data_IF_579911015747
#
_entry.id   IF_579911015747
#
_cell.length_a   1.000
_cell.length_b   1.000
_cell.length_c   1.000
_cell.angle_alpha   90.00
_cell.angle_beta   90.00
_cell.angle_gamma   90.00
#
_symmetry.space_group_name_H-M   'P 1'
#
loop_
_entity.id
_entity.type
_entity.pdbx_description
1 polymer ?
#
# COMPACT_ATOMS: atom_id res chain seq x y z
N UNK A 1 30.48 -1.44 6.96
CA UNK A 1 30.02 -0.63 7.66
C UNK A 1 29.81 -0.96 9.58
N UNK A 2 30.61 -1.89 10.42
CA UNK A 2 30.02 -2.04 11.49
C UNK A 2 31.05 -0.93 12.61
N UNK A 3 29.94 0.41 12.98
CA UNK A 3 30.18 0.98 13.58
C UNK A 3 30.30 0.12 15.29
N UNK A 4 31.90 1.17 15.53
CA UNK A 4 32.35 0.09 16.69
C UNK A 4 32.17 1.76 17.59
N UNK A 5 32.19 1.46 18.70
CA UNK A 5 31.74 2.92 19.67
C UNK A 5 33.10 2.74 20.96
N UNK A 6 33.87 3.62 21.29
CA UNK A 6 34.99 3.29 21.90
C UNK A 6 34.95 4.62 23.08
N UNK A 7 33.72 5.12 23.44
CA UNK A 7 33.67 5.95 24.20
C UNK A 7 31.92 5.82 24.92
N UNK A 8 31.93 6.11 26.00
CA UNK A 8 30.10 5.64 26.83
C UNK A 8 29.67 7.37 26.17
N UNK A 9 30.88 8.08 26.13
CA UNK A 9 30.17 9.92 25.89
C UNK A 9 28.93 9.72 24.24
N UNK A 10 29.83 9.25 23.19
CA UNK A 10 29.82 9.23 22.09
C UNK A 10 28.21 8.38 21.90
N UNK A 11 27.82 7.10 22.71
CA UNK A 11 26.94 6.51 22.61
C UNK A 11 25.60 7.18 23.39
N UNK A 12 26.01 8.41 24.27
CA UNK A 12 25.11 9.15 25.39
C UNK A 12 24.53 10.05 24.25
N UNK A 13 25.24 10.65 23.62
CA UNK A 13 25.11 12.19 22.53
C UNK A 13 24.33 10.95 20.99
N UNK A 14 24.43 10.08 20.78
CA UNK A 14 24.12 9.50 19.61
C UNK A 14 22.73 9.11 19.42
N UNK A 15 22.41 8.56 21.38
CA UNK A 15 20.98 7.67 21.45
C UNK A 15 19.94 9.22 21.69
N UNK A 16 20.59 10.18 21.78
CA UNK A 16 20.08 11.70 22.19
C UNK A 16 19.49 12.08 20.77
N UNK A 17 20.10 12.43 19.99
CA UNK A 17 20.22 12.85 18.24
C UNK A 17 19.08 11.67 17.96
N UNK A 18 19.10 10.34 18.17
CA UNK A 18 18.05 9.33 18.30
C UNK A 18 16.78 9.55 18.33
N UNK A 19 16.41 9.82 19.68
CA UNK A 19 15.88 10.57 20.58
C UNK A 19 14.92 12.09 19.82
N UNK A 20 15.79 12.67 19.97
CA UNK A 20 15.25 14.01 18.94
C UNK A 20 14.46 13.78 17.87
N UNK A 21 15.02 13.24 16.89
CA UNK A 21 14.98 12.68 15.76
C UNK A 21 13.52 11.88 15.68
N UNK A 22 13.08 10.92 16.33
CA UNK A 22 12.58 10.06 16.40
C UNK A 22 10.82 10.99 17.22
N UNK A 23 11.58 11.91 17.84
CA UNK A 23 9.81 12.74 18.55
C UNK A 23 9.52 13.62 17.25
N UNK A 24 10.42 14.48 16.44
CA UNK A 24 10.19 15.03 15.11
C UNK A 24 9.21 13.81 14.21
N UNK A 25 9.56 12.28 14.31
CA UNK A 25 8.60 11.75 13.01
C UNK A 25 7.07 11.64 14.23
N UNK A 26 7.14 11.36 15.55
CA UNK A 26 5.97 11.40 16.21
C UNK A 26 5.05 12.28 16.34
N UNK A 27 5.42 13.64 15.85
CA UNK A 27 4.43 14.64 15.56
C UNK A 27 3.99 14.26 13.91
N UNK A 28 4.29 13.78 13.33
CA UNK A 28 4.20 13.75 11.81
C UNK A 28 3.50 12.01 11.61
N UNK A 29 3.02 11.61 12.41
CA UNK A 29 2.10 10.42 12.47
C UNK A 29 0.40 11.13 12.72
N UNK A 30 0.32 12.56 13.04
CA UNK A 30 -0.64 12.89 13.71
C UNK A 30 -1.18 14.35 12.49
N UNK A 31 -0.46 13.73 11.32
CA UNK A 31 -1.60 14.67 9.66
C UNK A 31 -2.42 14.01 8.84
N UNK A 32 -2.41 12.87 9.92
CA UNK A 32 -3.92 12.74 9.35
C UNK A 32 -4.96 13.48 9.63
N UNK A 33 -6.07 13.79 8.74
CA UNK A 33 -7.49 14.70 8.89
C UNK A 33 -8.17 13.89 9.85
N UNK A 34 -8.54 14.65 11.04
CA UNK A 34 -9.20 13.77 12.07
C UNK A 34 -10.55 13.53 11.27
N UNK A 35 -10.51 12.19 11.50
CA UNK A 35 -11.98 11.82 10.92
C UNK A 35 -13.21 11.83 11.87
N UNK A 36 -14.17 12.70 12.04
CA UNK A 36 -15.06 13.27 13.00
C UNK A 36 -15.81 11.82 13.80
N UNK A 37 -15.27 10.70 13.34
CA UNK A 37 -16.25 9.60 13.41
C UNK A 37 -15.09 8.57 13.14
N UNK A 38 -14.38 7.95 13.83
CA UNK A 38 -13.41 7.12 13.24
C UNK A 38 -13.90 5.92 13.45
N UNK A 39 -14.05 4.31 12.37
CA UNK A 39 -14.41 3.50 12.83
C UNK A 39 -12.82 2.89 13.06
N UNK A 40 -12.81 1.76 14.39
CA UNK A 40 -11.79 0.67 14.51
C UNK A 40 -11.92 -0.49 14.45
N UNK A 41 -11.49 -1.42 13.36
CA UNK A 41 -11.15 -2.80 13.13
C UNK A 41 -12.29 -3.66 14.57
N UNK A 42 -11.97 -2.95 15.76
CA UNK A 42 -12.88 -3.67 17.38
C UNK A 42 -14.45 -3.22 16.70
N UNK A 43 -14.83 -1.92 16.33
CA UNK A 43 -16.37 -1.98 15.60
C UNK A 43 -17.01 -2.86 15.07
N UNK A 44 -16.16 -3.58 14.00
CA UNK A 44 -16.91 -4.38 12.87
C UNK A 44 -17.16 -6.08 14.11
N UNK A 45 -16.19 -6.16 14.76
CA UNK A 45 -16.78 -7.70 15.69
C UNK A 45 -17.60 -8.31 15.54
N UNK A 46 -18.80 -7.62 15.73
CA UNK A 46 -20.28 -8.04 15.52
C UNK A 46 -20.67 -8.06 14.56
N UNK A 47 -20.12 -6.92 13.66
CA UNK A 47 -20.96 -7.24 12.22
C UNK A 47 -20.22 -8.23 11.25
N UNK A 48 -21.32 -9.05 10.66
CA UNK A 48 -21.54 -9.98 9.57
C UNK A 48 -20.33 -9.70 8.16
N UNK A 49 -19.70 -9.70 8.40
CA UNK A 49 -18.36 -9.76 7.44
C UNK A 49 -18.37 -10.52 6.15
N UNK A 50 -19.42 -11.49 6.27
CA UNK A 50 -19.74 -12.38 5.03
C UNK A 50 -20.12 -11.99 4.14
N UNK A 51 -20.00 -11.96 2.79
CA UNK A 51 -19.85 -11.65 1.34
C UNK A 51 -21.11 -10.95 1.54
N UNK A 52 -22.38 -9.79 1.87
CA UNK A 52 -23.49 -9.77 1.97
C UNK A 52 -23.20 -9.64 0.18
N UNK A 53 -23.94 -9.98 0.00
CA UNK A 53 -24.79 -10.05 -1.87
C UNK A 53 -24.85 -8.34 -1.69
N UNK A 54 -24.19 -7.40 -2.11
CA UNK A 54 -24.85 -6.21 -1.83
C UNK A 54 -25.61 -6.16 -3.64
N UNK A 55 -27.06 -6.13 -3.51
CA UNK A 55 -27.75 -5.99 -4.68
C UNK A 55 -27.43 -4.95 -5.88
N UNK A 56 -27.29 -3.87 -4.97
CA UNK A 56 -27.41 -2.61 -5.69
C UNK A 56 -25.66 -2.08 -5.97
N UNK A 57 -24.62 -2.76 -5.67
CA UNK A 57 -23.28 -2.14 -5.89
C UNK A 57 -23.14 -0.36 -6.36
N UNK A 58 -23.33 0.76 -6.27
CA UNK A 58 -23.47 2.14 -6.37
C UNK A 58 -22.24 2.29 -6.64
N UNK A 59 -21.23 2.01 -6.05
CA UNK A 59 -20.06 2.56 -6.36
C UNK A 59 -19.45 1.99 -7.24
N UNK A 60 -19.06 3.11 -8.32
CA UNK A 60 -17.96 2.69 -9.61
C UNK A 60 -16.23 2.55 -9.35
N UNK A 61 -16.14 2.82 -8.84
CA UNK A 61 -14.75 2.66 -8.19
C UNK A 61 -14.41 1.37 -6.79
N UNK A 62 -13.33 0.43 -6.93
CA UNK A 62 -12.87 -0.39 -5.63
C UNK A 62 -11.22 -0.16 -5.39
N UNK A 63 -11.61 0.25 -4.28
CA UNK A 63 -10.35 1.08 -3.62
C UNK A 63 -9.43 -0.71 -2.98
N UNK A 64 -8.57 -0.70 -3.60
CA UNK A 64 -7.49 -2.26 -2.55
C UNK A 64 -6.10 -2.08 -2.55
N UNK A 65 -5.32 -2.47 -1.41
CA UNK A 65 -4.26 -2.60 -1.19
C UNK A 65 -3.48 -3.92 -1.98
N UNK A 66 -2.42 -4.20 -2.55
CA UNK A 66 -1.75 -5.37 -2.93
C UNK A 66 -0.27 -5.47 -2.55
N UNK A 67 0.24 -6.65 -2.34
CA UNK A 67 1.99 -6.40 -1.87
C UNK A 67 2.26 -7.45 -3.01
N UNK A 68 3.32 -6.38 -3.68
CA UNK A 68 3.91 -7.02 -5.06
C UNK A 68 5.02 -7.94 -4.66
N UNK A 69 4.67 -9.32 -5.29
CA UNK A 69 4.91 -10.48 -4.80
C UNK A 69 6.35 -10.84 -5.96
N UNK A 70 7.72 -11.23 -5.09
CA UNK A 70 8.37 -11.67 -6.13
C UNK A 70 8.04 -12.48 -7.45
N UNK A 71 8.57 -12.62 -8.64
CA UNK A 71 9.17 -14.04 -9.51
C UNK A 71 9.95 -14.19 -10.10
N UNK A 72 10.35 -15.46 -10.33
CA UNK A 72 12.24 -15.34 -10.15
C UNK A 72 12.80 -15.61 -9.89
N UNK A 73 14.52 -15.97 -9.89
CA UNK A 73 15.06 -16.36 -9.08
C UNK A 73 16.13 -14.78 -8.86
N UNK A 74 16.28 -14.50 -7.23
CA UNK A 74 16.74 -13.57 -6.67
C UNK A 74 17.86 -12.96 -7.21
N UNK A 75 17.72 -11.61 -7.84
CA UNK A 75 18.76 -11.01 -8.73
C UNK A 75 19.14 -11.52 -9.83
N UNK A 76 18.62 -12.60 -10.56
CA UNK A 76 18.09 -12.66 -11.69
C UNK A 76 18.03 -11.40 -12.80
N UNK A 77 18.15 -11.37 -14.17
CA UNK A 77 17.63 -10.85 -14.78
C UNK A 77 15.36 -10.50 -15.51
N UNK A 78 15.64 -11.70 -14.99
CA UNK A 78 14.16 -11.98 -14.89
C UNK A 78 13.12 -11.89 -13.44
N UNK A 79 14.11 -11.37 -12.43
CA UNK A 79 13.22 -11.53 -11.93
C UNK A 79 12.35 -10.08 -11.81
N UNK A 80 11.01 -10.25 -11.68
CA UNK A 80 10.28 -9.08 -11.96
C UNK A 80 9.02 -9.12 -10.21
N UNK A 81 8.44 -7.84 -10.20
CA UNK A 81 7.54 -8.02 -9.01
C UNK A 81 5.99 -8.25 -9.75
N UNK A 82 5.28 -8.58 -9.32
CA UNK A 82 3.83 -8.81 -9.80
C UNK A 82 2.76 -8.30 -8.46
N UNK A 83 1.61 -8.26 -9.08
CA UNK A 83 0.08 -8.56 -8.22
C UNK A 83 -1.04 -9.34 -8.89
N UNK A 84 -1.68 -10.22 -8.18
CA UNK A 84 -2.54 -11.35 -8.60
C UNK A 84 -3.45 -10.41 -8.96
N UNK A 85 -4.71 -10.54 -9.88
CA UNK A 85 -5.74 -9.72 -9.52
C UNK A 85 -6.62 -10.47 -10.66
N UNK A 86 -7.72 -11.20 -10.05
CA UNK A 86 -8.85 -12.11 -10.67
C UNK A 86 -7.87 -13.32 -11.69
N UNK A 87 -6.86 -13.92 -11.23
CA UNK A 87 -5.84 -14.80 -11.51
C UNK A 87 -5.12 -14.42 -12.87
N UNK A 88 -5.43 -12.91 -13.51
CA UNK A 88 -3.97 -12.69 -13.95
C UNK A 88 -3.32 -11.68 -13.11
N UNK A 89 -2.07 -11.98 -13.84
CA UNK A 89 -0.84 -11.50 -13.08
C UNK A 89 -0.58 -10.33 -13.91
N UNK A 90 0.25 -9.24 -13.45
CA UNK A 90 0.07 -7.89 -13.89
C UNK A 90 1.83 -7.87 -13.41
N UNK A 91 2.16 -7.68 -14.37
CA UNK A 91 3.64 -7.53 -14.08
C UNK A 91 3.79 -6.04 -14.00
N UNK A 92 4.83 -5.79 -12.35
CA UNK A 92 5.35 -4.56 -12.28
C UNK A 92 7.05 -4.50 -11.66
N UNK A 93 7.56 -3.20 -11.77
CA UNK A 93 9.17 -3.14 -11.52
C UNK A 93 9.76 -4.00 -10.44
N UNK A 94 10.88 -4.85 -10.66
CA UNK A 94 11.40 -5.34 -9.68
C UNK A 94 12.02 -4.83 -8.59
N UNK A 95 11.84 -3.01 -8.61
CA UNK A 95 11.77 -1.90 -7.36
C UNK A 95 10.79 -2.09 -6.55
N UNK A 96 9.56 -2.37 -7.07
CA UNK A 96 8.35 -2.58 -6.00
C UNK A 96 8.25 -4.04 -5.41
N UNK A 97 8.94 -4.50 -5.19
CA UNK A 97 8.80 -6.33 -4.88
C UNK A 97 9.04 -6.07 -3.13
N UNK A 98 7.73 -6.84 -2.38
CA UNK A 98 7.50 -6.52 -0.88
C UNK A 98 7.15 -4.97 -0.87
N UNK A 99 6.59 -4.42 -1.76
CA UNK A 99 5.57 -3.10 -1.30
C UNK A 99 4.67 -3.15 -1.53
N UNK A 100 3.53 -2.35 -0.95
CA UNK A 100 2.42 -2.25 -1.26
C UNK A 100 2.15 -1.55 -2.57
N UNK A 101 0.70 -1.25 -3.17
CA UNK A 101 0.72 -0.90 -4.29
C UNK A 101 -0.73 -0.68 -3.82
N UNK A 102 -1.02 0.55 -4.52
CA UNK A 102 -2.94 1.29 -3.94
C UNK A 102 -3.38 1.12 -5.70
N UNK A 103 -4.34 -0.08 -5.31
CA UNK A 103 -5.14 -0.51 -6.72
C UNK A 103 -6.61 0.52 -6.76
N UNK A 104 -6.98 0.81 -8.14
CA UNK A 104 -8.27 1.40 -8.40
C UNK A 104 -8.97 0.95 -9.80
N UNK A 105 -9.89 0.14 -9.26
CA UNK A 105 -10.59 -0.53 -10.47
C UNK A 105 -11.87 0.38 -10.83
N UNK A 106 -11.69 0.90 -11.65
CA UNK A 106 -12.62 1.44 -12.07
C UNK A 106 -13.89 1.27 -13.16
N UNK A 107 -14.40 0.80 -12.30
CA UNK A 107 -16.05 -0.06 -13.35
C UNK A 107 -16.54 0.44 -14.56
N UNK A 108 -16.81 2.06 -14.06
CA UNK A 108 -17.37 3.22 -15.33
C UNK A 108 -16.57 3.28 -16.63
N UNK A 109 -14.67 3.32 -16.74
CA UNK A 109 -13.51 3.53 -17.21
C UNK A 109 -13.62 2.09 -17.70
N UNK A 110 -14.00 1.25 -17.21
CA UNK A 110 -13.16 0.25 -17.40
C UNK A 110 -11.55 -0.26 -17.43
N UNK A 111 -11.28 0.17 -16.14
CA UNK A 111 -10.05 0.31 -15.92
C UNK A 111 -9.56 0.33 -14.72
N UNK A 112 -7.91 -0.75 -14.58
CA UNK A 112 -7.27 -0.61 -13.49
C UNK A 112 -6.41 0.08 -13.26
N UNK A 113 -6.18 1.02 -12.39
CA UNK A 113 -5.09 1.77 -12.07
C UNK A 113 -4.08 1.16 -10.96
N UNK A 114 -2.99 1.47 -10.75
CA UNK A 114 -2.11 0.62 -9.68
C UNK A 114 -1.05 2.01 -9.68
N UNK A 115 -1.07 2.28 -8.28
CA UNK A 115 -0.17 3.79 -7.71
C UNK A 115 0.77 3.64 -6.90
N UNK A 116 1.62 3.54 -6.61
CA UNK A 116 2.75 3.72 -5.58
C UNK A 116 2.96 5.07 -4.67
N UNK A 117 2.95 4.86 -3.80
CA UNK A 117 3.42 6.43 -2.35
C UNK A 117 4.72 6.46 -3.11
N UNK A 118 4.83 7.10 -2.89
CA UNK A 118 6.58 8.19 -2.91
C UNK A 118 6.69 8.78 -2.08
N UNK A 119 8.50 9.39 -2.13
CA UNK A 119 8.69 9.54 -0.28
C UNK A 119 7.95 10.94 -0.15
N UNK A 120 7.34 11.68 -1.18
CA UNK A 120 6.82 12.85 -0.66
C UNK A 120 5.12 12.52 0.24
N UNK A 121 4.64 11.01 -0.24
CA UNK A 121 3.63 10.76 0.34
C UNK A 121 2.42 10.86 -0.31
N UNK A 122 2.91 11.27 -1.55
CA UNK A 122 1.98 11.18 -2.51
C UNK A 122 1.82 9.73 -3.56
N UNK A 123 0.40 9.55 -4.30
CA UNK A 123 -0.06 8.27 -5.06
C UNK A 123 0.44 8.98 -6.25
N UNK A 124 1.43 8.38 -7.01
CA UNK A 124 1.96 8.15 -8.24
C UNK A 124 1.39 7.11 -9.25
N UNK A 125 0.96 7.60 -9.87
CA UNK A 125 0.26 5.91 -11.13
C UNK A 125 1.46 5.44 -12.14
N UNK A 126 1.58 4.16 -11.71
CA UNK A 126 2.93 3.26 -12.14
C UNK A 126 2.42 2.53 -13.34
N UNK A 127 0.68 2.24 -13.58
CA UNK A 127 0.21 1.27 -14.54
C UNK A 127 -1.34 1.64 -14.41
N UNK A 128 -1.52 1.46 -15.68
CA UNK A 128 -3.01 1.48 -15.91
C UNK A 128 -3.38 0.28 -17.10
N UNK A 129 -4.58 -0.65 -16.61
CA UNK A 129 -5.00 -1.98 -17.50
C UNK A 129 -6.25 -1.26 -17.81
N UNK A 130 -6.34 -1.48 -18.89
CA UNK A 130 -8.03 -1.53 -19.98
C UNK A 130 -8.17 -3.15 -19.33
N UNK A 131 -9.63 -3.09 -18.68
CA UNK A 131 -10.17 -4.40 -18.50
C UNK A 131 -11.55 -4.55 -19.47
N UNK A 132 -12.69 -5.92 -19.17
CA UNK A 132 -13.41 -5.94 -19.47
C UNK A 132 -14.48 -6.80 -18.40
N UNK A 133 -15.48 -6.30 -17.90
CA UNK A 133 -15.85 -7.16 -16.82
C UNK A 133 -17.59 -7.69 -17.03
N UNK A 134 -17.58 -8.84 -17.62
CA UNK A 134 -18.79 -9.58 -17.76
C UNK A 134 -19.87 -9.38 -16.81
N UNK A 135 -20.71 -8.75 -16.89
CA UNK A 135 -22.27 -8.95 -15.84
C UNK A 135 -22.51 -7.66 -14.94
N UNK A 136 -21.74 -6.63 -15.67
CA UNK A 136 -22.29 -5.58 -15.22
C UNK A 136 -23.76 -5.07 -16.02
N UNK A 137 -24.71 -4.43 -14.92
CA UNK A 137 -25.78 -3.94 -15.52
C UNK A 137 -25.44 -2.51 -14.78
N UNK A 138 -26.13 -1.54 -15.59
CA UNK A 138 -25.65 -0.23 -15.34
C UNK A 138 -27.34 0.52 -15.06
#
# INVERSE_FOLDING_TARGET
NKIKFTDENEMDIKIKDFNVAYEKYTNLINNNPEIEKPRYIGDFKDIDLENNVVKNFKETKIYFLRIVRRKGEKKSEKEYGFIDILKQEIELSKDLINLYVYCVVDIKLKKLFIHMEGDDGKLSEIKTINFMIKNITY
#
